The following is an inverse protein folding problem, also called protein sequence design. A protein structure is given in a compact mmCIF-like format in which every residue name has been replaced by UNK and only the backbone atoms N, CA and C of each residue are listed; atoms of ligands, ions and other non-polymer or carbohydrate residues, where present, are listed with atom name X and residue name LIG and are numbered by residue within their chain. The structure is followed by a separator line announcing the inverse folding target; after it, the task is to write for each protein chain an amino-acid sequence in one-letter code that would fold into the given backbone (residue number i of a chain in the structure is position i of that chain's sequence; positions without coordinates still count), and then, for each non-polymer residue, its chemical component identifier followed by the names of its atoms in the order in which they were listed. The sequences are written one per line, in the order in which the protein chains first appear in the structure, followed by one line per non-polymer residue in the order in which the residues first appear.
data_IF_090834822422
#
_entry.id   IF_090834822422
#
_cell.length_a   1.000
_cell.length_b   1.000
_cell.length_c   1.000
_cell.angle_alpha   90.00
_cell.angle_beta   90.00
_cell.angle_gamma   90.00
#
_symmetry.space_group_name_H-M   'P 1'
#
loop_
_entity.id
_entity.type
_entity.pdbx_description
1 polymer ?
#
# COMPACT_ATOMS: atom_id res chain seq x y z
N UNK A 1 -4.72 6.08 -6.42
CA UNK A 1 -4.02 4.55 -6.26
C UNK A 1 -2.91 4.51 -5.51
N UNK A 2 -2.80 3.91 -4.99
CA UNK A 2 -1.89 3.44 -3.47
C UNK A 2 -0.54 2.42 -3.98
N UNK A 3 0.61 2.87 -3.66
CA UNK A 3 1.58 1.75 -3.38
C UNK A 3 1.98 1.37 -2.25
N UNK A 4 1.50 -0.12 -1.96
CA UNK A 4 1.76 0.23 -0.53
C UNK A 4 3.12 -0.03 0.59
N UNK A 5 4.38 -0.18 -0.72
CA UNK A 5 5.26 -0.67 0.11
C UNK A 5 6.65 0.24 -1.00
N UNK A 6 7.02 0.96 -0.41
CA UNK A 6 8.63 1.49 -0.95
C UNK A 6 9.54 1.84 0.32
N UNK A 7 10.74 1.50 -0.27
CA UNK A 7 11.94 2.19 0.55
C UNK A 7 12.78 2.45 0.15
N UNK A 8 14.00 2.94 0.47
CA UNK A 8 15.43 3.80 0.09
C UNK A 8 16.18 4.04 0.83
N UNK A 9 17.63 3.90 0.25
CA UNK A 9 19.05 3.94 0.96
C UNK A 9 19.33 5.04 0.13
N UNK A 10 19.92 5.84 0.82
CA UNK A 10 20.93 7.05 0.11
C UNK A 10 22.47 6.70 0.03
N UNK A 11 22.76 5.52 1.06
CA UNK A 11 24.37 4.85 1.26
C UNK A 11 24.33 3.55 0.41
N UNK A 12 23.49 2.73 0.20
CA UNK A 12 23.25 1.52 -0.63
C UNK A 12 21.97 1.98 -1.46
N UNK A 13 21.58 2.43 -2.40
CA UNK A 13 20.40 2.27 -3.60
C UNK A 13 20.70 0.91 -4.59
N UNK A 14 21.63 0.22 -4.69
CA UNK A 14 21.40 -1.22 -4.71
C UNK A 14 21.13 -2.09 -4.01
N UNK A 15 20.99 -2.28 -3.18
CA UNK A 15 20.58 -3.11 -2.08
C UNK A 15 18.94 -3.00 -1.40
N UNK A 16 19.06 -1.67 -1.35
CA UNK A 16 17.90 -1.29 -0.96
C UNK A 16 17.60 -0.24 -1.35
N UNK A 17 16.22 -0.14 -1.99
CA UNK A 17 14.97 0.77 -3.11
C UNK A 17 13.99 0.19 -3.63
N UNK A 18 13.04 1.09 -4.15
CA UNK A 18 12.48 0.70 -4.79
C UNK A 18 12.08 1.44 -6.00
N UNK A 19 11.65 0.52 -7.38
CA UNK A 19 11.06 1.43 -8.43
C UNK A 19 9.61 1.59 -8.40
N UNK A 20 9.64 2.47 -9.09
CA UNK A 20 7.97 2.77 -9.03
C UNK A 20 7.61 2.72 -10.72
N UNK A 21 6.36 2.31 -11.18
CA UNK A 21 6.46 2.15 -12.59
C UNK A 21 4.94 2.86 -12.38
N UNK A 22 4.79 3.91 -13.38
CA UNK A 22 3.38 4.17 -13.61
C UNK A 22 2.85 4.20 -15.30
N UNK A 23 1.61 3.92 -15.88
CA UNK A 23 1.26 4.05 -17.04
C UNK A 23 -0.16 4.55 -17.14
N UNK A 24 0.18 5.72 -17.76
CA UNK A 24 -1.48 6.31 -18.28
C UNK A 24 -1.98 5.54 -19.56
N UNK A 25 -3.02 4.56 -18.91
CA UNK A 25 -3.57 4.30 -20.36
C UNK A 25 -4.28 4.92 -21.15
N UNK A 26 -4.60 6.10 -21.17
CA UNK A 26 -5.84 7.00 -21.60
C UNK A 26 -5.09 7.22 -23.27
N UNK A 27 -6.19 6.71 -24.18
CA UNK A 27 -5.71 7.19 -25.60
C UNK A 27 -5.15 8.57 -25.87
N UNK A 28 -4.80 8.81 -27.20
CA UNK A 28 -4.53 10.15 -27.69
C UNK A 28 -5.59 10.36 -28.85
N UNK A 29 -6.38 11.33 -28.56
CA UNK A 29 -7.44 11.25 -29.77
C UNK A 29 -7.22 12.12 -30.42
N UNK A 30 -6.48 12.76 -30.62
CA UNK A 30 -5.52 13.71 -31.82
C UNK A 30 -5.87 15.18 -31.14
N UNK A 31 -6.31 15.45 -30.39
CA UNK A 31 -5.68 17.52 -29.90
C UNK A 31 -4.94 17.02 -29.08
N UNK A 32 -4.04 18.42 -29.08
CA UNK A 32 -2.82 18.77 -28.07
C UNK A 32 -3.49 18.62 -26.77
N UNK A 33 -2.85 17.74 -25.54
CA UNK A 33 -2.89 17.03 -24.41
C UNK A 33 -4.27 16.07 -23.90
N UNK A 34 -4.78 15.84 -25.44
CA UNK A 34 -6.01 14.70 -24.84
C UNK A 34 -5.15 13.68 -24.76
N UNK A 35 -5.76 13.54 -23.12
CA UNK A 35 -5.56 11.84 -22.81
C UNK A 35 -4.25 12.07 -21.49
N UNK A 36 -3.86 13.81 -21.71
CA UNK A 36 -2.74 13.60 -20.77
C UNK A 36 -3.52 13.61 -19.28
N UNK A 37 -2.53 13.57 -18.44
CA UNK A 37 -2.76 13.63 -16.54
C UNK A 37 -2.00 13.83 -15.69
N UNK A 38 -2.26 14.86 -14.99
CA UNK A 38 -1.58 15.30 -13.89
C UNK A 38 -1.93 14.66 -12.30
N UNK A 39 -0.82 13.56 -11.74
CA UNK A 39 -0.86 13.40 -11.11
C UNK A 39 -0.05 14.14 -9.54
N UNK A 40 -0.77 14.01 -8.39
CA UNK A 40 -0.76 14.37 -7.05
C UNK A 40 0.00 13.33 -6.70
N UNK A 41 1.03 13.47 -6.14
CA UNK A 41 1.54 12.09 -5.24
C UNK A 41 1.64 12.72 -3.32
N UNK A 42 1.55 11.86 -2.76
CA UNK A 42 1.86 11.83 -1.34
C UNK A 42 2.50 11.00 -0.71
N UNK A 43 3.73 11.11 -0.77
CA UNK A 43 4.66 10.13 -0.23
C UNK A 43 4.38 10.10 1.41
N UNK A 44 4.41 9.07 2.05
CA UNK A 44 4.01 8.73 3.48
C UNK A 44 4.75 7.90 4.13
N UNK A 45 5.94 8.64 5.29
CA UNK A 45 6.92 7.96 6.19
C UNK A 45 5.83 7.10 7.24
N UNK A 46 6.45 5.88 7.10
CA UNK A 46 5.79 4.42 7.61
C UNK A 46 6.06 4.49 9.00
N UNK A 47 6.95 5.56 9.97
CA UNK A 47 7.39 5.36 11.42
C UNK A 47 6.57 6.99 11.93
N UNK A 48 6.73 8.05 10.92
CA UNK A 48 6.66 9.34 11.91
C UNK A 48 5.32 9.53 10.99
N UNK A 49 4.65 9.04 10.31
CA UNK A 49 3.50 9.58 9.23
C UNK A 49 3.67 10.82 9.04
N UNK A 50 5.04 11.41 8.23
CA UNK A 50 5.56 12.69 7.70
C UNK A 50 4.89 12.25 6.42
N UNK A 51 4.85 13.39 5.90
CA UNK A 51 4.50 13.84 4.29
C UNK A 51 4.96 14.44 3.60
N UNK A 52 5.50 14.25 2.33
CA UNK A 52 6.14 14.77 1.15
C UNK A 52 5.00 15.05 0.35
N UNK A 53 5.03 15.95 -0.25
CA UNK A 53 4.17 15.74 -1.80
C UNK A 53 4.96 16.18 -3.14
N UNK A 54 4.05 15.60 -4.63
CA UNK A 54 4.93 16.39 -5.68
C UNK A 54 3.54 16.26 -6.77
N UNK A 55 3.92 16.28 -8.10
CA UNK A 55 3.02 16.32 -9.23
C UNK A 55 3.99 15.46 -10.33
N UNK A 56 3.43 14.95 -11.03
CA UNK A 56 3.97 14.08 -11.71
C UNK A 56 2.73 14.22 -13.07
N UNK A 57 3.27 14.65 -14.66
CA UNK A 57 2.53 14.94 -15.95
C UNK A 57 3.18 13.73 -16.80
N UNK A 58 2.07 12.80 -17.24
CA UNK A 58 2.04 11.76 -17.96
C UNK A 58 0.98 11.79 -18.94
N UNK A 59 1.57 12.12 -20.62
CA UNK A 59 1.10 12.11 -21.82
C UNK A 59 0.38 10.79 -21.86
N UNK A 60 -0.62 11.09 -22.42
CA UNK A 60 -1.69 9.57 -23.11
C UNK A 60 -1.05 8.41 -23.94
N UNK A 61 -0.71 7.22 -23.10
CA UNK A 61 -0.09 5.85 -23.33
C UNK A 61 0.91 6.38 -23.07
N UNK A 62 1.65 6.93 -21.85
CA UNK A 62 3.16 7.26 -21.63
C UNK A 62 3.06 6.41 -20.81
N UNK A 63 4.07 5.88 -20.00
CA UNK A 63 4.77 4.81 -18.91
C UNK A 63 6.15 5.43 -18.39
N UNK A 64 6.21 5.93 -17.32
CA UNK A 64 7.43 6.47 -16.34
C UNK A 64 7.91 5.47 -15.46
N UNK A 65 8.93 5.30 -14.92
CA UNK A 65 9.91 4.72 -13.94
C UNK A 65 10.82 6.03 -13.59
N UNK A 66 10.63 5.61 -11.85
CA UNK A 66 11.61 6.42 -11.06
C UNK A 66 11.50 5.41 -10.07
N UNK A 67 13.07 5.60 -9.06
CA UNK A 67 13.58 4.86 -8.00
C UNK A 67 13.43 5.82 -6.82
N UNK A 68 12.86 5.28 -5.74
CA UNK A 68 12.37 6.38 -4.73
C UNK A 68 13.70 6.79 -3.60
N UNK A 69 15.22 6.27 -4.36
CA UNK A 69 16.50 7.29 -3.96
C UNK A 69 16.64 8.61 -4.53
N UNK A 70 15.84 8.45 -5.72
CA UNK A 70 16.11 10.13 -6.27
C UNK A 70 15.17 11.15 -6.11
N UNK A 71 13.63 10.31 -5.28
CA UNK A 71 12.91 10.94 -4.90
C UNK A 71 12.04 11.26 -3.40
N UNK A 72 12.76 10.46 -2.46
CA UNK A 72 12.71 10.10 -0.85
C UNK A 72 13.49 9.34 -0.38
N UNK A 73 14.85 9.99 -0.21
CA UNK A 73 16.17 9.23 0.45
C UNK A 73 15.96 8.87 1.84
N UNK A 74 16.14 7.42 2.00
CA UNK A 74 16.43 6.80 3.36
C UNK A 74 15.07 6.85 4.09
N UNK A 75 13.97 7.24 3.34
CA UNK A 75 12.49 6.92 3.39
C UNK A 75 12.08 5.11 3.59
N UNK A 76 11.08 4.57 4.40
CA UNK A 76 9.76 3.78 4.00
C UNK A 76 8.92 3.40 4.19
N UNK A 77 8.15 3.56 3.62
CA UNK A 77 6.51 3.91 3.51
C UNK A 77 5.60 3.40 2.45
N UNK A 78 4.63 4.38 2.39
CA UNK A 78 4.18 3.94 1.21
C UNK A 78 3.26 4.99 0.38
N UNK A 79 2.91 4.78 -1.02
CA UNK A 79 2.78 6.28 -1.56
C UNK A 79 1.21 6.24 -2.25
N UNK A 80 0.47 7.71 -2.15
CA UNK A 80 -0.77 7.57 -2.59
C UNK A 80 -0.59 8.63 -4.02
N UNK A 81 -1.09 8.05 -5.10
CA UNK A 81 -1.52 8.77 -6.20
C UNK A 81 -2.48 9.34 -6.32
N UNK A 82 -3.35 10.47 -6.67
CA UNK A 82 -4.54 11.25 -7.01
C UNK A 82 -4.02 11.70 -8.09
N UNK A 83 -5.00 11.27 -9.28
CA UNK A 83 -5.45 12.20 -10.41
C UNK A 83 -6.49 13.65 -10.15
N UNK A 84 -5.62 14.80 -10.88
CA UNK A 84 -5.95 15.78 -10.60
C UNK A 84 -6.21 16.45 -11.42
N UNK A 85 -7.07 17.46 -11.78
CA UNK A 85 -7.07 18.41 -12.89
C UNK A 85 -5.85 19.51 -12.93
N UNK A 86 -4.90 19.57 -14.35
CA UNK A 86 -4.36 20.47 -14.68
C UNK A 86 -4.01 21.93 -14.19
N UNK A 87 -5.59 22.16 -14.19
CA UNK A 87 -5.45 23.93 -13.92
C UNK A 87 -6.39 23.86 -12.54
N UNK A 88 -7.22 23.36 -11.78
CA UNK A 88 -8.09 23.16 -10.53
C UNK A 88 -7.00 22.90 -9.47
N UNK A 89 -6.20 21.73 -9.75
CA UNK A 89 -5.69 20.83 -8.79
C UNK A 89 -6.83 19.91 -8.19
N UNK A 90 -7.89 20.43 -8.56
CA UNK A 90 -9.55 19.26 -8.00
C UNK A 90 -9.24 17.71 -8.28
N UNK A 91 -9.01 17.10 -7.40
CA UNK A 91 -9.13 15.64 -7.79
C UNK A 91 -10.61 14.89 -8.81
N UNK A 92 -10.27 14.56 -10.40
CA UNK A 92 -11.09 13.77 -11.11
C UNK A 92 -11.36 12.68 -11.46
N UNK A 93 -12.72 12.50 -11.68
CA UNK A 93 -12.86 11.02 -12.32
C UNK A 93 -12.22 10.95 -13.42
N UNK A 94 -11.01 10.20 -13.14
CA UNK A 94 -10.00 9.91 -14.71
C UNK A 94 -9.47 8.32 -14.29
N UNK A 95 -9.94 7.25 -14.41
CA UNK A 95 -9.49 5.86 -14.16
C UNK A 95 -8.41 5.26 -14.94
N UNK A 96 -7.30 5.68 -15.24
CA UNK A 96 -6.44 4.94 -16.33
C UNK A 96 -5.24 5.39 -16.04
N UNK A 97 -4.79 5.06 -14.64
CA UNK A 97 -3.84 4.86 -14.05
C UNK A 97 -3.54 3.44 -13.73
N UNK A 98 -2.11 2.70 -14.19
CA UNK A 98 -1.58 1.27 -13.68
C UNK A 98 -0.52 1.75 -12.87
N UNK A 99 0.05 0.44 -12.21
CA UNK A 99 1.24 1.08 -11.82
C UNK A 99 1.79 -0.08 -10.79
N UNK A 100 2.77 -0.64 -10.68
CA UNK A 100 3.36 -1.64 -9.88
C UNK A 100 5.06 -1.08 -9.10
N UNK A 101 5.20 -2.10 -8.34
CA UNK A 101 6.39 -1.65 -7.37
C UNK A 101 7.73 -2.87 -7.35
N UNK A 102 8.38 -2.34 -7.17
CA UNK A 102 9.49 -3.34 -7.45
C UNK A 102 10.43 -3.16 -6.29
N UNK A 103 10.48 -3.80 -5.08
CA UNK A 103 10.89 -3.43 -3.66
C UNK A 103 11.80 -4.44 -3.45
N UNK A 104 12.88 -3.58 -2.92
CA UNK A 104 14.32 -4.35 -2.19
C UNK A 104 14.86 -3.71 -1.08
N UNK A 105 14.42 -4.52 0.19
CA UNK A 105 14.59 -3.89 1.48
C UNK A 105 16.47 -4.72 1.84
N UNK A 106 17.03 -4.28 2.52
CA UNK A 106 18.20 -4.20 3.33
C UNK A 106 18.08 -5.33 3.62
N UNK A 107 17.00 -5.95 4.49
CA UNK A 107 17.01 -7.40 5.16
C UNK A 107 16.79 -8.65 4.35
N UNK A 108 16.99 -7.90 2.85
CA UNK A 108 16.71 -8.93 1.59
C UNK A 108 14.99 -9.28 1.15
N UNK A 109 14.26 -9.02 1.61
CA UNK A 109 13.29 -9.31 1.43
C UNK A 109 12.95 -8.66 -0.13
N UNK A 110 11.95 -8.76 -0.85
CA UNK A 110 12.30 -8.43 -2.10
C UNK A 110 10.72 -8.67 -3.07
N UNK A 111 10.24 -7.87 -3.76
CA UNK A 111 8.81 -8.34 -4.02
C UNK A 111 8.53 -7.04 -5.19
N UNK A 112 7.75 -7.99 -6.16
CA UNK A 112 6.82 -6.86 -7.48
C UNK A 112 5.78 -7.12 -7.28
N UNK A 113 4.96 -5.96 -6.60
CA UNK A 113 3.55 -5.85 -6.04
C UNK A 113 3.20 -4.82 -7.21
N UNK A 114 2.06 -5.37 -7.15
CA UNK A 114 0.97 -4.03 -8.10
C UNK A 114 0.14 -2.66 -7.27
N UNK A 115 0.00 -1.72 -8.18
CA UNK A 115 -0.32 -0.59 -6.90
C UNK A 115 -1.85 -0.64 -6.82
N UNK A 116 -2.41 -0.63 -5.61
CA UNK A 116 -4.07 -0.63 -5.61
C UNK A 116 -4.89 0.32 -5.78
N UNK A 117 -5.63 0.37 -6.94
CA UNK A 117 -6.65 1.22 -7.64
C UNK A 117 -7.91 1.55 -6.79
N UNK A 118 -8.03 2.58 -6.85
CA UNK A 118 -9.53 2.95 -5.65
C UNK A 118 -10.22 3.77 -7.20
N UNK A 119 -10.64 3.12 -8.09
CA UNK A 119 -12.00 3.82 -8.77
C UNK A 119 -12.59 5.03 -8.24
N UNK A 120 -12.99 6.05 -8.93
CA UNK A 120 -13.74 7.08 -8.56
C UNK A 120 -14.88 6.51 -9.70
N UNK A 121 -16.21 6.93 -8.92
CA UNK A 121 -17.61 6.40 -9.74
C UNK A 121 -18.78 7.33 -9.79
N UNK A 122 -18.54 8.58 -8.19
CA UNK A 122 -19.39 9.85 -9.15
C UNK A 122 -18.16 10.63 -10.38
N UNK A 123 -19.07 11.86 -10.85
CA UNK A 123 -18.62 12.69 -11.75
C UNK A 123 -19.00 14.15 -11.59
N UNK A 124 -18.67 14.97 -10.53
CA UNK A 124 -17.37 14.98 -10.14
C UNK A 124 -17.10 14.23 -9.09
N UNK A 125 -15.98 13.16 -8.71
CA UNK A 125 -15.77 12.32 -7.20
C UNK A 125 -15.82 13.32 -6.24
N UNK A 126 -15.30 14.59 -6.04
CA UNK A 126 -15.43 15.41 -4.56
C UNK A 126 -16.31 16.75 -5.35
N UNK A 127 -16.77 17.75 -4.12
CA UNK A 127 -17.10 18.86 -4.53
C UNK A 127 -15.43 19.96 -4.36
N UNK A 128 -15.19 20.37 -5.42
CA UNK A 128 -14.31 21.13 -5.44
C UNK A 128 -14.28 22.00 -6.68
N UNK A 129 -13.45 23.16 -6.44
CA UNK A 129 -13.49 24.39 -7.44
C UNK A 129 -12.08 25.30 -7.27
N UNK A 130 -11.99 26.08 -7.53
CA UNK A 130 -11.00 27.19 -7.84
C UNK A 130 -10.40 27.36 -6.74
N UNK A 131 -11.66 27.83 -5.62
CA UNK A 131 -11.55 28.47 -4.26
C UNK A 131 -11.37 27.10 -3.26
N UNK A 132 -11.07 25.67 -3.65
CA UNK A 132 -11.10 24.65 -2.45
C UNK A 132 -9.75 24.82 -2.19
N UNK A 133 -9.13 24.70 -0.62
CA UNK A 133 -8.30 24.49 -0.42
C UNK A 133 -7.82 22.98 0.12
N UNK A 134 -8.76 22.10 -0.20
CA UNK A 134 -9.17 21.13 0.62
C UNK A 134 -10.18 20.11 0.15
N UNK A 135 -10.27 18.87 -0.67
CA UNK A 135 -11.08 18.06 -1.06
C UNK A 135 -11.13 17.48 -0.33
N UNK A 136 -12.50 16.80 -0.36
CA UNK A 136 -12.64 15.44 0.62
C UNK A 136 -13.07 14.31 -0.23
N UNK A 137 -12.29 13.47 -0.50
CA UNK A 137 -12.45 11.75 -1.25
C UNK A 137 -13.00 11.06 -0.56
N UNK A 138 -14.44 10.52 -0.57
CA UNK A 138 -14.92 9.67 0.25
C UNK A 138 -15.11 7.97 -0.81
N UNK A 139 -14.31 7.14 0.63
CA UNK A 139 -13.96 5.64 -0.15
C UNK A 139 -15.79 5.10 0.73
N UNK A 140 -16.73 5.51 0.07
CA UNK A 140 -18.32 5.30 0.42
C UNK A 140 -18.69 4.11 -0.25
N UNK A 141 -18.38 3.96 -1.94
CA UNK A 141 -18.91 3.38 -2.55
C UNK A 141 -19.86 3.97 -3.56
N UNK A 142 -20.30 5.43 -3.53
CA UNK A 142 -20.37 6.67 -4.03
C UNK A 142 -19.65 6.86 -5.01
N UNK A 143 -18.99 7.72 -4.12
CA UNK A 143 -18.06 8.48 -4.97
C UNK A 143 -16.66 7.62 -5.40
N UNK A 144 -16.18 6.76 -4.55
CA UNK A 144 -15.45 6.04 -4.64
C UNK A 144 -15.25 4.61 -4.56
N UNK A 145 -14.80 3.63 -4.90
CA UNK A 145 -14.43 2.14 -4.11
C UNK A 145 -14.38 2.32 -2.89
N UNK A 146 -15.13 1.25 -2.23
CA UNK A 146 -15.12 1.63 -0.52
C UNK A 146 -13.34 0.78 -0.52
N UNK A 147 -13.22 1.19 1.15
CA UNK A 147 -11.72 1.15 1.36
C UNK A 147 -11.71 -0.51 2.05
N UNK A 148 -10.86 -1.43 2.11
CA UNK A 148 -11.20 -2.76 3.16
C UNK A 148 -10.88 -2.34 4.03
N UNK A 149 -11.58 -3.47 5.35
CA UNK A 149 -11.13 -3.20 7.06
C UNK A 149 -11.21 -4.50 7.35
N UNK A 150 -10.64 -5.28 6.26
CA UNK A 150 -10.30 -6.87 6.79
C UNK A 150 -9.77 -7.44 5.41
N UNK A 151 -8.08 -7.86 5.68
CA UNK A 151 -7.30 -8.48 4.67
C UNK A 151 -6.89 -9.59 5.54
N UNK A 152 -7.03 -10.38 4.53
CA UNK A 152 -6.48 -11.82 4.23
C UNK A 152 -5.23 -12.26 3.93
N UNK A 153 -3.99 -12.61 4.86
CA UNK A 153 -2.46 -12.88 4.38
C UNK A 153 -2.65 -14.58 4.56
N UNK A 154 -2.45 -15.06 3.24
CA UNK A 154 -2.79 -16.47 2.87
C UNK A 154 -0.85 -17.32 2.80
N UNK A 155 -1.46 -18.49 2.87
CA UNK A 155 0.67 -19.05 2.68
C UNK A 155 1.45 -18.89 3.09
N UNK A 156 1.10 -18.22 4.76
CA UNK A 156 2.32 -17.79 5.83
C UNK A 156 2.98 -19.48 6.06
N UNK A 157 4.24 -19.48 5.10
CA UNK A 157 5.39 -20.29 5.65
C UNK A 157 5.67 -20.51 7.24
N UNK A 158 6.06 -21.66 7.53
CA UNK A 158 6.85 -22.26 8.82
C UNK A 158 8.33 -21.47 8.42
N UNK A 159 8.00 -20.53 10.32
CA UNK A 159 9.80 -20.36 10.17
C UNK A 159 10.78 -21.48 10.63
N UNK A 160 10.18 -22.52 11.02
CA UNK A 160 11.27 -23.73 11.03
C UNK A 160 11.98 -24.34 9.73
N UNK A 161 11.25 -23.55 8.62
CA UNK A 161 11.67 -24.44 7.80
C UNK A 161 12.65 -22.65 6.60
N UNK A 162 13.39 -21.97 7.42
CA UNK A 162 14.05 -20.98 7.10
C UNK A 162 13.23 -19.74 6.75
N UNK A 163 12.09 -20.15 6.60
CA UNK A 163 11.52 -18.64 5.88
C UNK A 163 10.95 -17.48 6.81
N UNK A 164 11.29 -16.46 6.66
CA UNK A 164 10.91 -15.16 6.90
C UNK A 164 9.90 -14.23 6.50
N UNK A 165 8.72 -13.64 6.86
CA UNK A 165 7.42 -13.38 6.47
C UNK A 165 7.83 -11.87 6.75
N UNK A 166 7.72 -11.12 6.66
CA UNK A 166 7.01 -9.28 6.39
C UNK A 166 5.73 -9.10 6.23
N UNK A 167 5.07 -8.81 6.79
CA UNK A 167 4.07 -8.66 6.97
C UNK A 167 3.88 -6.88 6.89
N UNK A 168 3.14 -6.00 6.17
CA UNK A 168 3.28 -4.43 6.05
C UNK A 168 1.76 -4.08 6.10
N UNK A 169 0.87 -3.42 6.61
CA UNK A 169 -0.06 -2.99 6.77
C UNK A 169 -0.01 -1.47 6.57
N UNK A 170 -0.96 -0.77 5.50
CA UNK A 170 -0.93 0.94 5.86
C UNK A 170 -2.28 1.14 6.23
N UNK A 171 -2.58 2.37 6.80
CA UNK A 171 -3.79 3.04 7.38
C UNK A 171 -4.04 3.65 5.87
N UNK A 172 -5.31 3.64 5.28
CA UNK A 172 -6.19 4.49 4.25
C UNK A 172 -7.17 5.13 4.95
N UNK A 173 -6.89 6.98 4.40
CA UNK A 173 -7.51 7.87 4.69
C UNK A 173 -6.90 8.84 5.57
N UNK A 174 -7.51 9.66 6.06
CA UNK A 174 -6.65 10.82 6.72
C UNK A 174 -6.25 12.29 6.14
N UNK A 175 -5.99 12.87 7.04
CA UNK A 175 -5.27 14.41 6.44
C UNK A 175 -4.47 14.30 5.25
N UNK A 176 -3.86 14.54 3.98
CA UNK A 176 -2.67 14.34 3.34
C UNK A 176 -1.98 15.84 3.39
N UNK A 177 -2.70 17.19 3.93
CA UNK A 177 -1.96 18.11 3.92
C UNK A 177 -1.13 17.96 5.27
N UNK A 178 -1.76 17.76 6.30
CA UNK A 178 -1.19 17.77 7.45
C UNK A 178 -0.50 16.71 8.19
N UNK A 179 -1.28 15.01 8.21
CA UNK A 179 -0.82 14.31 9.06
C UNK A 179 -1.76 12.69 8.57
N UNK A 180 -1.28 12.03 8.17
CA UNK A 180 -2.33 10.93 8.04
C UNK A 180 -2.52 9.89 9.62
N UNK A 181 -3.84 9.34 9.16
CA UNK A 181 -4.43 8.95 10.15
C UNK A 181 -3.80 7.46 11.13
N UNK A 182 -3.54 6.64 12.15
CA UNK A 182 -3.01 5.49 12.39
C UNK A 182 -3.80 4.48 12.30
N UNK A 183 -3.59 3.13 12.21
CA UNK A 183 -4.73 2.11 11.95
C UNK A 183 -5.12 1.92 13.55
N UNK A 184 -4.24 2.06 14.63
CA UNK A 184 -4.80 1.87 16.22
C UNK A 184 -4.57 0.49 16.04
N UNK A 185 -5.57 0.18 17.29
CA UNK A 185 -5.37 -1.44 17.91
C UNK A 185 -6.46 -1.72 16.45
N UNK A 186 -5.79 -3.63 16.17
CA UNK A 186 -6.57 -4.29 15.47
C UNK A 186 -6.52 -5.57 15.64
N UNK A 187 -7.03 -6.70 15.46
CA UNK A 187 -7.23 -8.01 15.78
C UNK A 187 -6.94 -8.63 14.48
N UNK A 188 -6.22 -9.98 14.61
CA UNK A 188 -6.02 -10.94 13.74
C UNK A 188 -6.44 -12.07 14.68
N UNK A 189 -6.88 -13.15 13.31
CA UNK A 189 -6.90 -14.93 13.41
C UNK A 189 -5.73 -15.37 12.49
N UNK A 190 -5.27 -16.05 13.33
CA UNK A 190 -3.88 -16.95 12.71
C UNK A 190 -4.98 -18.70 12.86
N UNK A 191 -4.60 -19.35 11.62
CA UNK A 191 -5.24 -20.22 11.28
C UNK A 191 -3.41 -21.35 10.98
N UNK A 192 -3.52 -22.82 11.06
CA UNK A 192 -3.10 -23.42 10.47
C UNK A 192 -3.49 -23.97 9.46
N UNK A 193 -3.07 -24.73 8.40
CA UNK A 193 -3.25 -25.54 7.46
C UNK A 193 -4.06 -27.07 7.65
N UNK A 194 -4.38 -27.32 9.56
CA UNK A 194 -5.45 -28.36 9.78
C UNK A 194 -6.73 -27.58 10.05
N UNK A 195 -6.88 -26.65 10.34
CA UNK A 195 -7.63 -25.62 10.69
C UNK A 195 -7.76 -25.14 12.48
N UNK A 196 -6.83 -25.78 13.06
CA UNK A 196 -6.70 -24.94 14.29
C UNK A 196 -6.60 -23.24 14.25
N UNK A 197 -7.04 -22.72 15.12
CA UNK A 197 -7.06 -21.57 14.97
C UNK A 197 -6.75 -20.38 16.25
N UNK A 198 -6.13 -19.63 16.22
CA UNK A 198 -5.23 -18.29 17.22
C UNK A 198 -5.85 -17.14 16.95
N UNK A 199 -6.51 -16.43 17.71
CA UNK A 199 -6.54 -14.84 18.13
C UNK A 199 -5.29 -14.18 18.27
N UNK A 200 -5.45 -13.16 18.58
CA UNK A 200 -4.30 -12.10 19.15
C UNK A 200 -4.82 -10.59 18.82
N UNK A 201 -4.25 -9.47 19.06
CA UNK A 201 -4.60 -7.97 19.48
C UNK A 201 -2.97 -7.43 19.34
N UNK A 202 -3.29 -6.52 18.44
CA UNK A 202 -2.00 -5.21 18.45
C UNK A 202 -2.17 -4.14 17.78
N UNK A 203 -1.20 -3.49 17.90
CA UNK A 203 -1.22 -1.93 17.06
C UNK A 203 -0.20 -1.22 16.23
N UNK A 204 -1.06 -0.78 15.20
CA UNK A 204 -0.19 -0.18 14.51
C UNK A 204 -0.04 1.58 14.05
N UNK A 205 1.00 2.45 13.77
CA UNK A 205 0.86 3.56 13.09
C UNK A 205 0.22 3.55 11.91
N UNK A 206 0.46 4.61 10.99
CA UNK A 206 -0.32 4.74 9.78
C UNK A 206 0.72 3.71 9.10
N UNK A 207 1.53 2.81 8.99
CA UNK A 207 2.19 1.58 8.65
C UNK A 207 2.73 0.79 9.75
N UNK A 208 2.01 -0.67 9.73
CA UNK A 208 2.79 -1.53 10.53
C UNK A 208 3.73 -1.96 9.76
N UNK A 209 4.72 -2.58 10.32
CA UNK A 209 5.52 -3.41 9.43
C UNK A 209 6.27 -4.03 10.52
N UNK A 210 5.90 -5.41 10.45
CA UNK A 210 6.65 -6.49 11.18
C UNK A 210 6.96 -7.66 10.70
N UNK A 211 7.85 -8.04 10.99
CA UNK A 211 8.68 -9.65 10.46
C UNK A 211 7.57 -10.93 11.49
N UNK A 212 7.19 -11.48 11.07
CA UNK A 212 6.43 -12.55 11.66
C UNK A 212 7.66 -13.99 12.14
N UNK A 213 7.55 -13.73 14.06
CA UNK A 213 8.71 -14.57 14.64
C UNK A 213 7.71 -14.90 15.77
N UNK A 214 8.71 -15.31 17.16
CA UNK A 214 8.45 -16.03 18.21
C UNK A 214 7.91 -14.81 19.15
N UNK A 215 7.70 -13.49 18.70
CA UNK A 215 7.24 -12.43 19.59
C UNK A 215 5.86 -11.71 18.91
N UNK A 216 5.80 -12.13 17.35
CA UNK A 216 4.69 -11.50 16.57
C UNK A 216 4.09 -12.28 15.63
N UNK A 217 2.88 -12.98 15.33
CA UNK A 217 1.84 -12.66 16.35
C UNK A 217 1.91 -13.04 17.84
N UNK A 218 1.66 -12.07 18.85
CA UNK A 218 2.06 -12.54 20.14
C UNK A 218 0.88 -13.75 20.13
N UNK A 219 0.32 -14.78 20.21
CA UNK A 219 -0.17 -16.08 20.14
C UNK A 219 0.64 -17.07 21.52
N UNK A 220 -0.29 -18.08 21.87
CA UNK A 220 0.04 -19.11 23.01
C UNK A 220 -1.34 -20.17 22.09
N UNK A 221 -0.14 -21.49 21.54
CA UNK A 221 0.94 -21.59 21.62
C UNK A 221 1.77 -20.52 20.68
N UNK A 222 3.14 -20.04 20.53
CA UNK A 222 4.25 -19.35 19.82
C UNK A 222 3.96 -19.59 17.94
N UNK A 223 4.10 -18.64 17.38
CA UNK A 223 3.93 -18.97 15.82
C UNK A 223 4.61 -20.25 15.20
N UNK A 224 6.15 -20.08 15.95
CA UNK A 224 6.87 -21.56 15.26
C UNK A 224 6.31 -23.04 15.60
N UNK A 225 5.82 -23.20 16.93
CA UNK A 225 5.22 -24.19 17.55
C UNK A 225 3.33 -24.28 17.19
N UNK A 226 3.14 -23.38 16.24
CA UNK A 226 1.76 -23.27 15.63
C UNK A 226 1.76 -23.45 14.50
N UNK A 227 2.50 -23.04 13.56
CA UNK A 227 3.21 -23.50 12.10
C UNK A 227 4.56 -23.86 12.26
N UNK A 228 4.57 -25.65 12.29
CA UNK A 228 5.42 -26.21 12.71
C UNK A 228 5.85 -26.52 10.89
N UNK A 229 7.11 -27.33 11.24
CA UNK A 229 7.90 -27.23 9.55
C UNK A 229 7.08 -28.18 8.61
N UNK A 230 6.86 -27.77 7.12
CA UNK A 230 6.17 -28.36 6.19
C UNK A 230 4.81 -27.96 6.27
N UNK A 231 4.45 -27.34 7.05
CA UNK A 231 3.12 -26.85 7.05
C UNK A 231 3.33 -25.08 6.77
N UNK A 232 2.07 -24.63 6.37
CA UNK A 232 1.77 -23.30 6.20
C UNK A 232 0.54 -22.62 6.99
N UNK A 233 0.71 -21.69 6.89
CA UNK A 233 -0.97 -21.24 7.75
C UNK A 233 -1.37 -19.49 6.92
N UNK A 234 -2.72 -19.44 7.90
CA UNK A 234 -3.19 -18.08 6.76
C UNK A 234 -3.75 -17.27 8.03
N UNK A 235 -3.71 -15.83 7.83
CA UNK A 235 -4.09 -15.07 8.67
C UNK A 235 -5.21 -13.99 8.65
N UNK A 236 -6.06 -13.74 8.99
CA UNK A 236 -7.05 -12.86 8.94
C UNK A 236 -7.04 -11.83 9.51
N UNK A 237 -6.93 -10.87 9.22
CA UNK A 237 -6.65 -8.95 9.86
C UNK A 237 -7.72 -8.13 9.50
N UNK A 238 -8.45 -7.59 11.31
CA UNK A 238 -9.27 -6.70 10.87
C UNK A 238 -9.21 -5.61 11.83
N UNK A 239 -9.40 -4.39 10.97
CA UNK A 239 -9.41 -2.91 11.55
C UNK A 239 -10.78 -2.42 12.43
N UNK A 240 -10.61 -1.54 12.86
CA UNK A 240 -11.81 -1.43 13.45
C UNK A 240 -12.97 -0.94 12.70
N UNK A 241 -14.43 -0.10 12.65
CA UNK A 241 -15.33 -0.13 12.24
C UNK A 241 -14.88 0.96 11.07
N UNK A 242 -14.65 1.73 11.07
CA UNK A 242 -14.20 3.31 10.04
C UNK A 242 -12.91 3.05 9.77
N UNK A 243 -11.48 1.95 9.72
CA UNK A 243 -10.66 1.73 9.62
C UNK A 243 -10.54 1.30 8.35
N UNK A 244 -9.88 1.73 7.27
CA UNK A 244 -9.91 1.46 5.48
C UNK A 244 -8.06 1.19 6.29
N UNK A 245 -7.40 -0.10 5.97
CA UNK A 245 -6.39 -0.64 5.71
C UNK A 245 -6.07 -1.30 4.13
N UNK A 246 -4.87 -1.18 3.70
CA UNK A 246 -4.19 -2.11 2.77
C UNK A 246 -2.90 -2.33 3.08
N UNK A 247 -2.03 -3.65 2.60
CA UNK A 247 -1.43 -4.38 3.36
C UNK A 247 -0.48 -5.15 2.14
N UNK A 248 0.94 -5.39 2.39
CA UNK A 248 1.33 -6.73 1.44
C UNK A 248 1.90 -8.03 2.15
N UNK A 249 2.45 -8.97 1.73
CA UNK A 249 3.17 -9.86 2.23
C UNK A 249 4.31 -9.98 1.79
N UNK A 250 5.53 -10.22 2.07
CA UNK A 250 6.59 -10.77 1.77
C UNK A 250 7.72 -11.60 2.21
N UNK A 251 7.71 -12.60 1.44
CA UNK A 251 8.44 -13.93 1.99
C UNK A 251 9.64 -13.88 1.41
N UNK A 252 11.18 -14.38 2.28
CA UNK A 252 12.11 -15.09 2.01
C UNK A 252 12.79 -15.99 2.41
N UNK A 253 13.40 -16.70 1.83
CA UNK A 253 13.66 -18.00 2.32
C UNK A 253 15.52 -17.92 2.40
N UNK A 254 15.81 -17.68 3.68
CA UNK A 254 17.33 -17.15 4.18
C UNK A 254 18.50 -17.99 4.01
N UNK A 255 18.27 -19.32 3.96
CA UNK A 255 19.36 -20.50 3.73
C UNK A 255 19.01 -21.77 2.44
N UNK A 256 18.22 -21.55 1.66
CA UNK A 256 18.73 -22.68 0.49
C UNK A 256 17.15 -22.75 -0.10
N UNK A 257 17.18 -21.98 -1.55
CA UNK A 257 15.98 -22.05 -2.48
C UNK A 257 15.45 -23.38 -2.95
N UNK A 258 16.34 -24.41 -3.00
CA UNK A 258 15.97 -25.78 -3.20
C UNK A 258 15.27 -26.79 -2.39
N UNK A 259 14.76 -25.96 -1.52
CA UNK A 259 14.15 -26.97 -0.71
C UNK A 259 12.46 -26.71 -1.08
N UNK A 260 11.53 -27.97 -0.96
CA UNK A 260 10.23 -27.87 -1.31
C UNK A 260 9.40 -26.53 -0.61
N UNK A 261 10.33 -26.43 0.62
CA UNK A 261 9.09 -25.54 1.47
C UNK A 261 10.00 -23.91 1.98
N UNK A 262 10.87 -23.75 0.62
CA UNK A 262 11.23 -22.31 0.62
C UNK A 262 10.25 -21.15 -0.86
N UNK A 263 10.14 -20.28 0.22
CA UNK A 263 9.47 -19.09 -0.43
C UNK A 263 9.93 -17.99 -0.30
N UNK A 264 9.94 -17.57 -1.70
CA UNK A 264 10.22 -15.78 -2.06
C UNK A 264 9.13 -15.29 -2.91
N UNK A 265 9.15 -13.81 -2.40
CA UNK A 265 8.48 -13.22 -3.60
C UNK A 265 7.28 -12.65 -2.45
N UNK A 266 6.41 -12.13 -2.95
CA UNK A 266 5.51 -11.25 -2.00
C UNK A 266 4.18 -10.79 -2.87
N UNK A 267 2.91 -10.45 -2.65
CA UNK A 267 1.41 -10.23 -2.97
C UNK A 267 0.84 -9.34 -2.01
N UNK A 268 -0.30 -8.54 -2.27
CA UNK A 268 -0.91 -7.46 -2.04
C UNK A 268 -1.91 -8.11 -1.35
N UNK A 269 -2.05 -8.37 0.39
CA UNK A 269 -2.85 -8.91 0.60
C UNK A 269 -4.50 -8.81 0.49
N UNK A 270 -5.48 -10.11 0.48
CA UNK A 270 -6.73 -10.54 -0.29
C UNK A 270 -7.71 -9.47 0.67
N UNK A 271 -8.48 -8.77 -0.15
CA UNK A 271 -9.47 -7.95 0.51
C UNK A 271 -10.50 -8.64 0.78
N UNK A 272 -11.40 -8.58 1.91
CA UNK A 272 -12.22 -9.16 2.72
C UNK A 272 -13.58 -8.91 2.96
N UNK A 273 -13.54 -7.44 3.65
CA UNK A 273 -14.36 -6.91 3.94
C UNK A 273 -14.25 -5.52 4.35
N UNK A 274 -15.55 -4.53 3.78
CA UNK A 274 -15.28 -3.08 3.02
C UNK A 274 -15.61 -2.43 4.31
N UNK A 275 -15.47 -0.94 4.29
CA UNK A 275 -15.66 0.35 5.19
C UNK A 275 -16.59 1.97 3.96
N UNK A 276 -17.81 1.64 4.48
CA UNK A 276 -17.81 3.19 3.36
C UNK A 276 -17.73 4.55 4.30
N UNK A 277 -16.91 4.66 5.57
CA UNK A 277 -16.52 5.93 6.24
C UNK A 277 -14.75 6.01 6.42
N UNK A 278 -14.33 5.64 5.09
CA UNK A 278 -13.00 6.11 4.85
C UNK A 278 -13.30 7.48 3.66
N UNK A 279 -12.38 8.41 4.15
CA UNK A 279 -11.92 9.51 3.89
C UNK A 279 -10.24 9.99 3.60
N UNK A 280 -9.86 11.19 2.41
CA UNK A 280 -8.88 11.60 2.48
C UNK A 280 -9.13 12.95 2.10
N UNK A 281 -8.83 13.83 3.10
CA UNK A 281 -8.37 15.36 2.53
C UNK A 281 -7.31 15.61 1.76
N UNK A 282 -7.14 15.73 1.02
CA UNK A 282 -6.30 16.32 -0.26
C UNK A 282 -6.17 17.73 -0.39
N UNK A 283 -5.18 18.36 0.39
CA UNK A 283 -4.61 19.49 -0.41
C UNK A 283 -4.31 20.04 -2.06
N UNK A 284 -5.77 21.01 -1.99
CA UNK A 284 -5.57 21.80 -3.25
C UNK A 284 -4.35 22.74 -3.51
N UNK A 285 -3.87 22.82 -4.15
CA UNK A 285 -2.69 24.06 -4.69
C UNK A 285 -2.42 23.98 -6.63
N UNK A 286 -1.94 25.03 -6.67
CA UNK A 286 -1.71 24.80 -8.17
C UNK A 286 -0.66 23.47 -8.62
N UNK A 287 -1.28 22.59 -9.65
CA UNK A 287 0.20 22.13 -10.06
C UNK A 287 1.06 22.65 -10.85
N UNK A 288 2.36 21.76 -11.38
CA UNK A 288 3.44 22.69 -11.85
C UNK A 288 3.50 22.38 -13.17
N UNK A 289 2.60 21.45 -13.78
CA UNK A 289 2.69 21.10 -14.96
C UNK A 289 2.24 21.45 -16.20
#
# INVERSE_FOLDING_TARGET
MIFNLYTSSSIDPTGENTRINITNTALNTGTSNAGSVTIHFFFITGDTCEISDGFLCLTASQTTSFLMSDLDPDITGFLIAVVVDPITSCPINRNVLIGDEYVRMGSGHAANLGAEAFTAIADPPCACDETTVVAVLSLDGIHYNQAPRALIANGIPSLSDNNSTLLVLNRIGGNLGLRPEVIGEFSGLLFDDLENGLSFVTSGGCQFRQVISNTFPRTSPRFPQFISSGHTGWMKIIAGENVGILGVMIVRNTENFSLTNAFNGGYNLHKLTFTGNVTFNVPVFPSRC
#
